data_IF_846223326947
#
_entry.id   IF_846223326947
#
_cell.length_a   1.000
_cell.length_b   1.000
_cell.length_c   1.000
_cell.angle_alpha   90.00
_cell.angle_beta   90.00
_cell.angle_gamma   90.00
#
_symmetry.space_group_name_H-M   'P 1'
#
loop_
_entity.id
_entity.type
_entity.pdbx_description
1 polymer ?
#
# COMPACT_ATOMS: atom_id res chain seq x y z
N UNK A 1 24.27 -61.74 19.79
CA UNK A 1 23.67 -63.22 19.35
C UNK A 1 22.33 -63.54 20.21
N UNK A 2 21.45 -64.01 19.69
CA UNK A 2 20.03 -64.55 20.97
C UNK A 2 20.27 -65.26 21.62
N UNK A 3 21.46 -66.30 20.90
CA UNK A 3 21.89 -67.90 22.00
C UNK A 3 23.01 -67.42 23.14
N UNK A 4 22.94 -66.47 23.43
CA UNK A 4 23.99 -65.89 24.53
C UNK A 4 22.83 -65.25 25.53
N UNK A 5 21.67 -65.45 25.47
CA UNK A 5 20.37 -65.26 26.71
C UNK A 5 20.14 -66.92 27.34
N UNK A 6 20.70 -68.36 26.15
CA UNK A 6 19.92 -69.23 26.77
C UNK A 6 21.23 -69.91 27.70
N UNK A 7 20.80 -70.53 28.80
CA UNK A 7 21.58 -71.20 29.66
C UNK A 7 22.78 -71.71 29.25
N UNK A 8 23.71 -71.79 30.29
CA UNK A 8 25.20 -72.53 29.48
C UNK A 8 25.20 -73.68 28.92
N UNK A 9 24.26 -74.41 29.75
CA UNK A 9 23.92 -76.11 29.24
C UNK A 9 23.43 -76.50 27.41
N UNK A 10 22.90 -75.00 26.99
CA UNK A 10 22.56 -75.02 25.81
C UNK A 10 23.07 -75.83 24.67
N UNK A 11 22.27 -76.78 23.86
CA UNK A 11 22.91 -77.64 23.24
C UNK A 11 23.35 -76.69 21.86
N UNK A 12 24.04 -77.45 20.72
CA UNK A 12 24.17 -76.66 20.00
C UNK A 12 23.06 -76.53 19.06
N UNK A 13 22.16 -77.22 18.56
CA UNK A 13 21.07 -76.52 18.44
C UNK A 13 19.98 -76.08 18.70
N UNK A 14 19.75 -75.96 20.01
CA UNK A 14 19.34 -74.97 20.57
C UNK A 14 19.85 -73.67 20.50
N UNK A 15 20.92 -73.30 20.32
CA UNK A 15 21.65 -72.15 19.84
C UNK A 15 21.88 -71.74 18.29
N UNK A 16 21.54 -72.64 17.57
CA UNK A 16 21.19 -72.28 15.84
C UNK A 16 19.47 -72.21 15.72
N UNK A 17 18.89 -72.58 16.62
CA UNK A 17 18.06 -72.39 16.20
C UNK A 17 17.17 -71.00 17.33
N UNK A 18 17.80 -70.46 18.50
CA UNK A 18 17.37 -69.33 19.08
C UNK A 18 18.38 -67.98 18.26
N UNK A 19 19.10 -68.39 17.55
CA UNK A 19 19.71 -67.31 16.60
C UNK A 19 18.67 -67.27 15.25
N UNK A 20 18.42 -68.32 14.68
CA UNK A 20 17.69 -68.40 13.24
C UNK A 20 16.14 -67.90 13.75
N UNK A 21 15.79 -68.10 15.00
CA UNK A 21 14.12 -67.64 15.12
C UNK A 21 14.72 -66.27 15.57
N UNK A 22 15.54 -65.46 16.41
CA UNK A 22 15.89 -64.35 16.04
C UNK A 22 15.35 -63.37 15.50
N UNK A 23 14.43 -62.25 15.88
CA UNK A 23 13.82 -61.27 15.18
C UNK A 23 14.92 -60.68 13.83
N UNK A 24 14.71 -60.48 12.68
CA UNK A 24 15.22 -60.01 12.27
C UNK A 24 15.90 -58.37 12.12
N UNK A 25 16.82 -58.11 12.00
CA UNK A 25 17.59 -57.00 12.56
C UNK A 25 17.52 -55.70 12.22
N UNK A 26 16.29 -56.20 10.52
CA UNK A 26 15.56 -54.78 9.68
C UNK A 26 14.67 -55.00 10.36
N UNK A 27 13.48 -55.70 10.96
CA UNK A 27 12.31 -55.41 11.29
C UNK A 27 12.44 -55.19 12.77
N UNK A 28 13.68 -55.16 13.34
CA UNK A 28 13.38 -54.25 14.89
C UNK A 28 14.44 -52.91 14.67
N UNK A 29 14.94 -52.64 13.37
CA UNK A 29 15.05 -51.10 13.43
C UNK A 29 14.03 -50.87 12.69
N UNK A 30 13.27 -51.06 11.85
CA UNK A 30 12.30 -50.43 11.36
C UNK A 30 10.79 -50.47 12.68
N UNK A 31 10.82 -51.32 13.57
CA UNK A 31 10.03 -51.12 14.90
C UNK A 31 10.26 -49.78 15.85
N UNK A 32 11.64 -49.80 16.01
CA UNK A 32 12.52 -48.73 16.17
C UNK A 32 12.10 -47.11 15.54
N UNK A 33 12.39 -47.36 14.79
CA UNK A 33 12.27 -46.36 13.45
C UNK A 33 10.78 -45.29 13.21
N UNK A 34 9.76 -46.32 13.54
CA UNK A 34 8.04 -46.26 13.40
C UNK A 34 8.04 -45.09 14.80
N UNK A 35 8.66 -45.70 15.97
CA UNK A 35 8.19 -44.59 17.27
C UNK A 35 9.14 -43.23 17.23
N UNK A 36 9.66 -42.99 15.80
CA UNK A 36 10.63 -41.86 15.89
C UNK A 36 9.83 -40.68 14.39
N UNK A 37 8.99 -41.81 13.79
CA UNK A 37 8.78 -41.78 12.33
C UNK A 37 7.77 -40.29 12.79
N UNK A 38 7.26 -39.79 13.63
CA UNK A 38 6.39 -38.73 13.46
C UNK A 38 7.12 -37.30 13.59
N UNK A 39 8.40 -37.67 14.64
CA UNK A 39 9.07 -36.62 15.21
C UNK A 39 10.65 -36.18 14.97
N UNK A 40 10.97 -37.27 14.11
CA UNK A 40 12.29 -37.05 14.07
C UNK A 40 12.78 -37.72 12.45
N UNK A 41 12.31 -38.63 11.57
CA UNK A 41 12.77 -39.49 10.21
C UNK A 41 11.74 -39.29 9.70
N UNK A 42 10.57 -38.58 9.93
CA UNK A 42 9.45 -38.10 9.19
C UNK A 42 9.48 -38.56 7.41
N UNK A 43 9.09 -39.83 7.61
CA UNK A 43 9.46 -40.02 5.88
C UNK A 43 8.46 -39.53 5.03
N UNK A 44 8.64 -39.16 3.69
CA UNK A 44 7.89 -38.53 2.74
C UNK A 44 6.66 -38.82 2.66
N UNK A 45 6.35 -40.30 2.79
CA UNK A 45 5.30 -41.36 2.24
C UNK A 45 4.15 -40.80 3.21
N UNK A 46 4.76 -40.79 4.51
CA UNK A 46 3.61 -40.13 6.02
C UNK A 46 3.39 -38.99 5.94
N UNK A 47 4.02 -37.76 5.09
CA UNK A 47 3.40 -36.43 5.79
C UNK A 47 2.37 -35.87 5.13
N UNK A 48 1.26 -36.34 4.49
CA UNK A 48 0.14 -36.68 3.72
C UNK A 48 -0.87 -36.39 5.16
N UNK A 49 -0.17 -37.99 5.76
CA UNK A 49 -1.32 -38.42 6.86
C UNK A 49 -0.76 -37.73 8.45
N UNK A 50 0.06 -36.87 8.07
CA UNK A 50 0.93 -35.92 9.40
C UNK A 50 0.40 -34.87 9.28
N UNK A 51 0.18 -34.20 7.99
CA UNK A 51 -0.59 -32.79 8.09
C UNK A 51 -2.34 -33.27 8.39
N UNK A 52 -2.71 -33.96 7.56
CA UNK A 52 -4.24 -34.56 8.23
C UNK A 52 -4.46 -34.85 9.53
N UNK A 53 -3.75 -35.22 10.32
CA UNK A 53 -3.56 -35.88 11.74
C UNK A 53 -3.44 -34.36 12.76
N UNK A 54 -2.84 -33.67 12.12
CA UNK A 54 -2.97 -32.43 12.90
C UNK A 54 -3.66 -31.39 12.42
N UNK A 55 -4.04 -31.56 11.20
CA UNK A 55 -5.26 -30.43 11.06
C UNK A 55 -4.25 -29.22 10.48
N UNK A 56 -3.82 -29.34 9.62
CA UNK A 56 -2.55 -28.42 8.91
C UNK A 56 -3.40 -28.13 7.13
N UNK A 57 -4.04 -28.60 7.25
CA UNK A 57 -4.64 -28.93 5.57
C UNK A 57 -4.98 -27.46 4.92
N UNK A 58 -5.11 -26.50 5.71
CA UNK A 58 -5.99 -25.07 5.48
C UNK A 58 -4.45 -24.41 5.19
N UNK A 59 -3.43 -25.33 6.02
CA UNK A 59 -2.36 -24.04 5.90
C UNK A 59 -1.11 -24.64 4.37
N UNK A 60 -1.65 -25.55 3.96
CA UNK A 60 -0.87 -26.25 2.75
C UNK A 60 -1.05 -25.14 1.93
N UNK A 61 -1.54 -24.28 1.58
CA UNK A 61 -1.35 -22.88 0.16
C UNK A 61 0.13 -21.92 0.98
N UNK A 62 -0.10 -21.96 1.91
CA UNK A 62 1.62 -20.84 2.60
C UNK A 62 2.80 -21.51 2.40
N UNK A 63 2.75 -22.86 2.32
CA UNK A 63 4.12 -23.64 2.51
C UNK A 63 4.39 -24.37 0.79
N UNK A 64 5.75 -24.04 0.32
CA UNK A 64 6.24 -25.90 -0.80
C UNK A 64 6.52 -26.67 -0.06
N UNK A 65 7.04 -26.64 0.72
CA UNK A 65 7.68 -27.88 1.72
C UNK A 65 6.94 -28.33 2.49
N UNK A 66 6.06 -29.32 3.07
CA UNK A 66 5.25 -29.74 3.66
C UNK A 66 6.42 -30.39 5.13
N UNK A 67 7.30 -30.56 5.32
CA UNK A 67 8.17 -30.41 6.28
C UNK A 67 8.54 -29.04 7.04
N UNK A 68 8.79 -28.51 6.51
CA UNK A 68 8.31 -26.61 7.08
C UNK A 68 7.27 -26.55 7.54
N UNK A 69 6.19 -26.75 6.75
CA UNK A 69 4.40 -26.81 7.26
C UNK A 69 4.07 -27.96 8.67
N UNK A 70 4.80 -28.88 8.55
CA UNK A 70 4.75 -29.43 10.34
C UNK A 70 5.64 -28.55 11.08
N UNK A 71 6.25 -28.03 10.86
CA UNK A 71 7.56 -27.72 12.25
C UNK A 71 6.98 -26.40 12.64
N UNK A 72 6.64 -25.40 11.23
CA UNK A 72 6.15 -24.28 11.85
C UNK A 72 4.78 -24.12 12.08
N UNK A 73 3.53 -24.87 11.55
CA UNK A 73 2.03 -24.99 11.22
C UNK A 73 1.68 -25.19 12.99
N UNK A 74 2.40 -26.67 13.67
CA UNK A 74 2.25 -26.79 14.94
C UNK A 74 2.54 -25.43 15.96
N UNK A 75 3.55 -24.89 16.13
CA UNK A 75 3.87 -23.58 16.47
C UNK A 75 2.94 -22.77 16.30
N UNK A 76 2.55 -22.87 15.65
CA UNK A 76 1.46 -21.54 14.99
C UNK A 76 0.07 -22.12 15.73
N UNK A 77 -0.37 -23.14 15.93
CA UNK A 77 -1.28 -24.12 16.23
C UNK A 77 -1.31 -23.77 18.11
N UNK A 78 0.06 -24.13 18.67
CA UNK A 78 -0.30 -23.81 19.59
C UNK A 78 -0.17 -22.19 20.45
N UNK A 79 -0.45 -21.30 19.72
CA UNK A 79 -0.85 -19.70 19.93
C UNK A 79 -1.91 -19.12 18.94
N UNK A 80 -2.04 -20.24 18.44
CA UNK A 80 -3.74 -19.64 17.30
C UNK A 80 -4.54 -19.25 18.21
N UNK A 81 -5.39 -17.78 17.97
CA UNK A 81 -6.32 -17.31 18.45
C UNK A 81 -5.45 -15.80 18.72
N UNK A 82 -4.46 -15.59 18.95
CA UNK A 82 -3.30 -14.68 19.92
C UNK A 82 -2.88 -13.63 18.59
N UNK A 83 -2.68 -12.09 18.93
CA UNK A 83 -1.83 -11.79 17.29
C UNK A 83 -0.71 -12.59 17.29
N UNK A 84 0.20 -12.90 17.90
CA UNK A 84 1.44 -13.63 17.38
C UNK A 84 1.51 -14.66 16.41
N UNK A 85 -0.02 -15.35 16.34
CA UNK A 85 -0.45 -16.26 15.69
C UNK A 85 -0.71 -15.18 13.97
N UNK A 86 -1.41 -14.43 13.89
CA UNK A 86 -1.60 -13.48 13.00
C UNK A 86 0.21 -13.28 12.61
N UNK A 87 1.04 -12.74 13.74
CA UNK A 87 2.13 -12.32 12.96
C UNK A 87 3.01 -13.21 12.37
N UNK A 88 2.85 -14.48 12.89
CA UNK A 88 3.50 -15.73 12.19
C UNK A 88 3.19 -16.12 11.08
N UNK A 89 1.61 -15.99 10.70
CA UNK A 89 0.87 -16.25 9.72
C UNK A 89 1.38 -15.42 8.68
N UNK A 90 1.55 -13.91 9.01
CA UNK A 90 1.72 -12.87 7.72
C UNK A 90 3.63 -12.89 7.77
N UNK A 91 4.52 -13.63 8.45
CA UNK A 91 5.66 -13.69 7.85
C UNK A 91 5.90 -14.51 6.83
N UNK A 92 4.55 -15.95 6.54
CA UNK A 92 4.44 -16.80 5.65
C UNK A 92 4.37 -16.25 4.11
N UNK A 93 3.87 -15.15 4.33
CA UNK A 93 3.53 -14.26 2.94
C UNK A 93 4.77 -13.21 2.76
N UNK A 94 5.61 -13.18 3.68
CA UNK A 94 6.96 -12.23 3.58
C UNK A 94 6.20 -10.97 4.00
N UNK A 95 4.91 -10.74 5.05
CA UNK A 95 4.29 -9.72 4.80
C UNK A 95 4.77 -8.96 6.82
N UNK A 96 4.64 -7.95 7.02
CA UNK A 96 4.68 -7.72 8.81
C UNK A 96 3.65 -6.49 8.79
N UNK A 97 2.48 -6.87 10.03
CA UNK A 97 1.62 -5.20 10.35
C UNK A 97 1.52 -5.45 12.20
N UNK A 98 1.18 -4.54 12.63
CA UNK A 98 1.32 -3.66 13.08
C UNK A 98 -0.29 -3.77 13.70
N UNK A 99 -0.63 -4.44 14.90
CA UNK A 99 -2.19 -4.95 15.43
C UNK A 99 -2.61 -3.74 15.68
N UNK A 100 -3.74 -3.28 15.41
CA UNK A 100 -4.58 -2.24 15.92
C UNK A 100 -5.91 -2.51 16.67
N UNK A 101 -6.29 -2.39 18.06
CA UNK A 101 -7.61 -2.66 18.25
C UNK A 101 -8.24 -1.67 17.94
N UNK A 102 -9.93 -1.92 17.77
CA UNK A 102 -11.03 -0.61 17.68
C UNK A 102 -10.96 -0.08 19.44
N UNK A 103 -11.38 0.96 19.08
CA UNK A 103 -11.67 1.43 20.44
C UNK A 103 -12.70 1.28 21.23
N UNK A 104 -12.25 0.97 22.24
CA UNK A 104 -13.43 0.19 23.42
C UNK A 104 -15.00 0.87 23.66
N UNK A 105 -14.78 1.93 23.19
CA UNK A 105 -16.05 2.48 23.31
C UNK A 105 -17.36 2.33 21.91
N UNK A 106 -16.32 1.83 21.05
CA UNK A 106 -17.82 1.43 19.37
C UNK A 106 -18.38 0.20 19.86
N UNK A 107 -19.13 0.58 19.15
CA UNK A 107 -20.40 -0.98 19.27
C UNK A 107 -19.39 -2.21 18.88
N UNK A 108 -19.04 -2.30 17.43
CA UNK A 108 -18.10 -3.10 16.96
C UNK A 108 -16.80 -2.82 17.78
N UNK A 109 -17.02 -3.10 18.81
CA UNK A 109 -15.25 -3.56 20.14
C UNK A 109 -14.69 -4.24 19.77
N UNK A 110 -14.83 -5.05 19.41
CA UNK A 110 -13.80 -6.68 19.33
C UNK A 110 -13.45 -6.58 17.73
N UNK A 111 -13.26 -5.34 17.13
CA UNK A 111 -12.98 -5.27 15.38
C UNK A 111 -11.51 -5.25 15.54
N UNK A 112 -10.70 -5.06 15.17
CA UNK A 112 -9.16 -5.03 15.12
C UNK A 112 -8.82 -4.51 13.35
N UNK A 113 -7.74 -3.90 13.52
CA UNK A 113 -6.76 -3.00 11.81
C UNK A 113 -5.67 -3.51 11.80
N UNK A 114 -5.29 -4.56 10.80
CA UNK A 114 -3.74 -4.39 10.49
C UNK A 114 -2.90 -3.30 9.69
N UNK A 115 -1.90 -2.48 10.38
CA UNK A 115 -1.15 -1.58 9.70
C UNK A 115 -0.10 -2.32 8.98
N UNK A 116 -0.03 -2.57 7.73
CA UNK A 116 1.14 -3.05 6.68
C UNK A 116 2.46 -2.32 6.77
N UNK A 117 3.73 -2.87 7.13
CA UNK A 117 4.73 -1.89 7.01
C UNK A 117 5.33 -1.95 5.34
N UNK A 118 4.44 -2.53 4.37
CA UNK A 118 4.82 -2.82 3.20
C UNK A 118 3.72 -2.84 2.34
N UNK A 119 3.78 -2.04 1.22
CA UNK A 119 1.88 -2.51 0.14
C UNK A 119 2.12 -4.00 -0.12
N UNK A 120 1.00 -4.34 0.22
CA UNK A 120 0.98 -6.19 0.24
C UNK A 120 0.56 -6.12 -1.59
N UNK A 121 0.93 -6.92 -1.88
CA UNK A 121 0.45 -7.39 -3.57
C UNK A 121 -1.39 -7.73 -3.80
N UNK A 122 -1.67 -7.18 -4.71
CA UNK A 122 -3.07 -7.56 -5.07
C UNK A 122 -3.75 -8.63 -4.79
N UNK A 123 -2.69 -10.04 -5.62
CA UNK A 123 -3.32 -11.29 -5.24
C UNK A 123 -3.26 -12.27 -3.81
N UNK A 124 -2.21 -11.04 -3.31
CA UNK A 124 -2.37 -11.83 -1.99
C UNK A 124 -3.05 -11.29 -0.73
N UNK A 125 -4.11 -10.43 -0.81
CA UNK A 125 -5.40 -10.08 -0.06
C UNK A 125 -6.05 -11.09 0.26
N UNK A 126 -6.65 -11.84 -0.56
CA UNK A 126 -7.88 -12.81 -0.10
C UNK A 126 -6.53 -14.01 0.91
N UNK A 127 -5.69 -14.55 0.72
CA UNK A 127 -4.53 -15.16 1.39
C UNK A 127 -4.21 -14.31 2.41
N UNK A 128 -4.01 -12.76 2.76
CA UNK A 128 -4.17 -12.35 3.90
C UNK A 128 -5.50 -12.73 4.89
N UNK A 129 -6.32 -12.22 4.24
CA UNK A 129 -7.88 -12.69 4.90
C UNK A 129 -7.97 -14.02 5.61
N UNK A 130 -7.30 -14.67 4.57
CA UNK A 130 -7.32 -16.53 4.84
C UNK A 130 -6.99 -16.48 6.29
N UNK A 131 -5.34 -16.35 6.11
CA UNK A 131 -4.32 -16.68 7.42
C UNK A 131 -5.13 -15.79 8.65
N UNK A 132 -5.34 -14.63 8.25
CA UNK A 132 -5.48 -13.54 9.74
C UNK A 132 -7.13 -14.40 10.02
N UNK A 133 -7.88 -14.56 9.57
CA UNK A 133 -9.50 -15.39 9.61
C UNK A 133 -8.91 -16.74 10.76
N UNK A 134 -7.98 -17.57 10.00
CA UNK A 134 -7.37 -18.74 10.68
C UNK A 134 -6.22 -18.35 12.15
N UNK A 135 -5.74 -17.28 12.30
CA UNK A 135 -5.56 -17.14 13.05
C UNK A 135 -5.93 -16.46 14.79
N UNK A 136 -7.00 -15.48 13.86
CA UNK A 136 -7.53 -14.70 14.84
C UNK A 136 -8.09 -15.20 16.17
N UNK A 137 -8.91 -14.88 17.13
CA UNK A 137 -9.86 -15.36 17.97
C UNK A 137 -10.89 -15.36 17.22
N UNK A 138 -11.91 -16.13 17.40
CA UNK A 138 -13.39 -16.37 16.61
C UNK A 138 -13.96 -15.09 17.07
N UNK A 139 -13.99 -14.81 18.22
CA UNK A 139 -14.98 -13.15 18.64
C UNK A 139 -14.02 -12.19 17.62
N UNK A 140 -13.12 -11.90 17.86
CA UNK A 140 -12.23 -10.90 17.10
C UNK A 140 -12.80 -10.49 15.41
N UNK A 141 -13.08 -9.88 15.23
CA UNK A 141 -13.26 -9.49 13.91
C UNK A 141 -11.97 -8.58 12.74
N UNK A 142 -11.58 -9.20 11.71
CA UNK A 142 -10.87 -8.52 11.08
C UNK A 142 -11.43 -7.57 10.18
N UNK A 143 -11.58 -6.34 10.46
CA UNK A 143 -12.43 -4.97 9.74
C UNK A 143 -11.59 -4.64 8.37
N UNK A 144 -10.37 -4.23 9.12
CA UNK A 144 -9.23 -3.37 7.91
C UNK A 144 -7.78 -3.52 7.53
N UNK A 145 -7.89 -3.18 6.85
CA UNK A 145 -6.30 -3.28 6.25
C UNK A 145 -5.64 -2.02 5.85
N UNK A 146 -4.65 -1.00 6.31
CA UNK A 146 -3.99 0.15 6.01
C UNK A 146 -2.50 -0.09 5.66
N UNK A 147 -1.98 0.67 4.70
CA UNK A 147 -0.93 1.34 4.26
C UNK A 147 -0.72 2.61 3.61
N UNK A 148 0.24 3.07 4.77
CA UNK A 148 0.36 4.73 4.46
C UNK A 148 -0.27 5.79 4.01
N UNK A 149 -2.07 5.06 4.36
CA UNK A 149 -3.35 6.20 4.37
C UNK A 149 -4.08 5.14 5.12
N UNK A 150 -4.44 5.40 6.30
CA UNK A 150 -4.73 5.63 7.22
C UNK A 150 -6.16 6.48 7.74
N UNK A 151 -7.30 6.61 6.86
CA UNK A 151 -7.97 7.66 7.45
C UNK A 151 -9.24 6.54 8.10
N UNK A 152 -9.67 7.53 9.32
CA UNK A 152 -10.72 6.32 10.40
C UNK A 152 -11.89 7.17 10.57
N UNK A 153 -13.04 6.22 10.87
CA UNK A 153 -13.81 7.27 10.95
C UNK A 153 -13.82 8.42 11.90
N UNK A 154 -15.06 9.24 11.99
CA UNK A 154 -15.16 10.00 13.01
C UNK A 154 -16.39 9.57 13.54
N UNK A 155 -15.89 9.59 15.20
CA UNK A 155 -16.65 8.85 16.71
C UNK A 155 -17.85 10.33 16.41
N UNK A 156 -18.81 10.12 16.35
CA UNK A 156 -19.89 10.81 16.38
C UNK A 156 -21.37 10.66 16.90
N UNK A 157 -21.20 9.12 17.50
CA UNK A 157 -22.06 8.52 18.31
C UNK A 157 -23.36 9.40 18.91
N UNK A 158 -24.33 9.33 18.95
CA UNK A 158 -25.64 10.09 19.88
C UNK A 158 -25.53 12.05 19.81
N UNK A 159 -24.59 12.31 18.60
CA UNK A 159 -24.53 13.79 17.96
C UNK A 159 -25.07 13.47 16.85
N UNK A 160 -25.38 14.99 16.53
CA UNK A 160 -26.00 15.18 14.66
C UNK A 160 -25.07 14.48 13.86
N UNK A 161 -23.72 15.01 14.38
CA UNK A 161 -22.95 13.98 13.33
C UNK A 161 -23.24 12.39 12.95
N UNK A 162 -23.83 11.86 13.61
CA UNK A 162 -24.30 10.20 13.99
C UNK A 162 -24.68 10.15 12.69
N UNK A 163 -25.09 8.64 11.56
CA UNK A 163 -24.75 8.30 10.19
C UNK A 163 -24.88 9.38 9.58
N UNK A 164 -23.52 10.32 9.17
CA UNK A 164 -23.05 11.05 8.39
C UNK A 164 -21.91 10.42 7.67
N UNK A 165 -21.39 11.17 7.03
CA UNK A 165 -20.71 10.45 5.80
C UNK A 165 -19.02 10.81 6.54
N UNK A 166 -18.53 11.01 7.45
CA UNK A 166 -17.87 11.31 8.46
C UNK A 166 -17.24 9.44 9.35
N UNK A 167 -18.76 8.86 9.37
CA UNK A 167 -18.62 7.81 9.79
C UNK A 167 -17.88 7.03 8.97
N UNK A 168 -17.57 7.19 7.79
CA UNK A 168 -16.95 5.90 6.61
C UNK A 168 -15.39 6.09 6.99
N UNK A 169 -15.13 4.44 6.75
CA UNK A 169 -13.50 4.15 6.95
C UNK A 169 -13.00 4.52 5.46
N UNK A 170 -12.20 5.01 5.34
CA UNK A 170 -10.99 5.18 3.78
C UNK A 170 -10.78 3.65 3.60
N UNK A 171 -10.73 2.81 2.51
CA UNK A 171 -10.86 1.83 1.72
C UNK A 171 -11.70 1.35 0.93
N UNK A 172 -11.18 -0.29 0.39
CA UNK A 172 -12.57 -0.54 -0.63
C UNK A 172 -12.09 -2.17 -0.21
N UNK A 173 -13.50 -2.60 -0.80
CA UNK A 173 -13.60 -4.27 -0.69
C UNK A 173 -13.55 -4.97 -1.77
N UNK A 174 -12.68 -5.91 -2.25
CA UNK A 174 -12.26 -6.64 -2.99
C UNK A 174 -12.49 -7.91 -3.57
N UNK A 175 -12.38 -8.70 -2.19
CA UNK A 175 -12.55 -9.58 -1.49
C UNK A 175 -14.00 -10.44 -1.45
N UNK A 176 -13.87 -11.26 -1.25
CA UNK A 176 -15.44 -12.23 -1.37
C UNK A 176 -15.81 -11.65 0.29
N UNK A 177 -15.10 -11.78 1.35
CA UNK A 177 -14.70 -11.51 2.67
C UNK A 177 -15.05 -9.94 3.03
N UNK A 178 -15.06 -8.98 2.07
CA UNK A 178 -15.65 -7.80 2.85
C UNK A 178 -14.62 -7.20 4.01
N UNK A 179 -13.40 -7.67 3.52
CA UNK A 179 -12.75 -6.70 4.50
C UNK A 179 -12.11 -5.76 3.86
N UNK A 180 -11.91 -4.51 4.65
CA UNK A 180 -11.88 -2.95 4.18
C UNK A 180 -10.51 -2.91 3.79
N UNK A 181 -9.93 -2.65 2.42
CA UNK A 181 -8.03 -2.54 1.90
C UNK A 181 -7.78 -1.10 1.86
N UNK A 182 -7.18 -0.54 2.63
CA UNK A 182 -7.34 1.43 2.36
C UNK A 182 -5.61 1.49 2.43
N UNK A 183 -4.77 1.38 1.24
CA UNK A 183 -3.46 1.19 0.78
C UNK A 183 -3.32 2.81 0.01
N UNK A 184 -2.45 3.38 0.47
CA UNK A 184 -1.57 4.67 -0.38
C UNK A 184 -0.13 4.53 -0.43
N UNK A 185 0.04 5.54 -1.82
CA UNK A 185 1.74 5.39 -2.13
C UNK A 185 1.78 6.86 -2.63
N UNK A 186 2.91 7.31 -2.25
CA UNK A 186 3.06 8.88 -2.52
C UNK A 186 4.51 8.83 -3.20
N UNK A 187 4.05 9.54 -4.39
CA UNK A 187 5.08 10.16 -5.55
C UNK A 187 5.34 11.45 -5.33
N UNK A 188 6.45 11.93 -5.01
CA UNK A 188 7.20 12.90 -5.12
C UNK A 188 8.01 13.63 -6.48
N UNK A 189 7.49 14.46 -6.99
CA UNK A 189 8.38 15.30 -8.20
C UNK A 189 9.09 16.03 -8.28
N UNK A 190 10.04 16.73 -8.35
CA UNK A 190 10.61 18.16 -8.42
C UNK A 190 10.47 18.72 -9.98
N UNK A 191 10.18 19.45 -10.15
CA UNK A 191 10.28 20.16 -11.49
C UNK A 191 10.85 21.74 -11.58
N UNK A 192 11.24 22.03 -12.04
CA UNK A 192 12.00 23.94 -12.60
C UNK A 192 10.70 23.98 -13.88
N UNK A 193 10.23 24.75 -13.62
CA UNK A 193 9.30 25.44 -15.03
C UNK A 193 10.61 26.04 -15.71
N UNK A 194 10.46 25.33 -17.22
CA UNK A 194 11.17 25.80 -18.08
C UNK A 194 11.01 27.24 -19.04
N UNK A 195 11.56 27.81 -19.58
CA UNK A 195 11.13 29.08 -20.19
C UNK A 195 9.89 28.54 -21.29
N UNK A 196 10.27 27.35 -22.03
CA UNK A 196 8.86 27.09 -23.37
C UNK A 196 7.52 26.39 -22.45
N UNK A 197 7.82 25.76 -21.52
CA UNK A 197 6.61 25.19 -20.66
C UNK A 197 6.18 26.64 -20.03
N UNK A 198 6.64 27.98 -19.29
CA UNK A 198 6.15 28.76 -18.93
C UNK A 198 5.40 29.93 -19.92
N UNK A 199 6.18 29.67 -21.36
CA UNK A 199 5.42 30.17 -22.17
C UNK A 199 4.19 29.73 -22.98
N UNK A 200 4.27 28.35 -23.02
CA UNK A 200 2.92 27.94 -23.53
C UNK A 200 1.79 27.65 -22.64
N UNK A 201 2.30 28.18 -21.26
CA UNK A 201 0.80 28.41 -20.49
C UNK A 201 0.78 29.56 -20.34
N UNK A 202 1.28 30.67 -20.85
CA UNK A 202 1.25 32.23 -20.37
C UNK A 202 1.78 32.79 -19.02
N UNK A 203 2.59 31.70 -18.55
CA UNK A 203 3.03 32.09 -17.13
C UNK A 203 4.95 32.96 -17.24
N UNK A 204 4.83 33.06 -18.37
CA UNK A 204 6.55 33.27 -18.74
C UNK A 204 7.19 34.54 -18.11
N UNK A 205 7.48 34.93 -17.16
CA UNK A 205 8.56 36.34 -16.80
C UNK A 205 9.89 36.02 -17.17
N UNK A 206 10.26 37.13 -18.45
CA UNK A 206 11.43 37.07 -18.35
C UNK A 206 12.82 37.51 -17.55
N UNK A 207 13.73 36.65 -17.20
CA UNK A 207 14.80 36.80 -15.98
C UNK A 207 15.66 38.05 -17.03
N UNK A 208 15.29 38.95 -16.58
CA UNK A 208 16.07 40.74 -17.09
C UNK A 208 16.75 41.28 -15.67
N UNK A 209 17.78 41.59 -16.04
CA UNK A 209 18.44 42.57 -14.65
C UNK A 209 17.91 44.31 -14.36
N UNK A 210 16.70 44.04 -15.62
CA UNK A 210 16.15 45.61 -15.59
C UNK A 210 14.91 45.50 -14.50
N UNK A 211 14.08 46.60 -14.18
CA UNK A 211 13.17 46.20 -12.82
C UNK A 211 11.56 45.81 -14.39
N UNK A 212 11.09 44.75 -13.64
CA UNK A 212 9.43 44.44 -14.47
C UNK A 212 9.20 45.87 -14.88
N UNK A 213 9.07 45.89 -15.92
CA UNK A 213 7.98 47.08 -16.49
C UNK A 213 6.35 46.05 -16.69
N UNK A 214 5.18 47.45 -16.23
CA UNK A 214 4.11 47.00 -16.13
C UNK A 214 3.72 46.58 -17.25
N UNK A 215 4.48 46.89 -18.69
CA UNK A 215 4.13 46.48 -20.01
C UNK A 215 4.51 45.22 -20.34
N UNK A 216 5.38 44.12 -19.41
CA UNK A 216 5.71 42.72 -20.24
C UNK A 216 4.95 41.94 -19.24
N UNK A 217 4.15 42.33 -18.35
CA UNK A 217 3.22 40.94 -17.91
C UNK A 217 2.04 41.38 -18.05
N UNK A 218 1.84 40.00 -18.46
CA UNK A 218 0.42 39.49 -18.50
C UNK A 218 -0.67 38.74 -17.67
N UNK A 219 -0.75 39.62 -16.33
CA UNK A 219 -1.21 39.33 -15.64
C UNK A 219 -2.56 39.55 -14.88
N UNK A 220 -3.46 39.32 -14.40
CA UNK A 220 -4.54 40.21 -13.58
C UNK A 220 -4.22 40.81 -12.82
N UNK A 221 -4.18 42.03 -13.01
CA UNK A 221 -3.30 43.28 -12.32
C UNK A 221 -5.07 43.92 -10.95
N UNK A 222 -5.41 43.17 -11.66
CA UNK A 222 -6.90 43.21 -10.40
C UNK A 222 -6.43 41.82 -8.84
N UNK A 223 -5.54 41.14 -8.94
CA UNK A 223 -5.24 40.38 -7.83
C UNK A 223 -3.83 40.49 -7.30
N UNK A 224 -3.07 41.26 -7.62
CA UNK A 224 -1.76 41.82 -7.47
C UNK A 224 -1.82 42.46 -6.03
N UNK A 225 -1.37 41.62 -4.89
CA UNK A 225 -1.51 41.97 -3.36
C UNK A 225 0.16 42.10 -2.77
N UNK A 226 1.44 42.42 -3.89
CA UNK A 226 2.68 42.59 -3.44
C UNK A 226 3.39 43.60 -3.17
N UNK A 227 3.87 43.78 -2.34
CA UNK A 227 4.37 45.25 -2.27
C UNK A 227 5.74 45.66 -3.62
N UNK A 228 5.43 46.69 -3.86
CA UNK A 228 5.62 47.75 -5.16
C UNK A 228 7.40 48.06 -4.66
N UNK A 229 8.16 47.17 -4.79
CA UNK A 229 9.83 47.48 -4.60
C UNK A 229 10.70 47.18 -5.83
N UNK A 230 11.66 47.75 -6.20
CA UNK A 230 12.68 47.44 -7.32
C UNK A 230 13.10 46.31 -7.45
N UNK A 231 13.17 45.10 -8.35
CA UNK A 231 12.82 43.87 -8.83
C UNK A 231 14.45 43.04 -8.69
N UNK A 232 13.89 41.65 -7.77
CA UNK A 232 14.95 40.56 -7.49
C UNK A 232 14.45 39.46 -8.17
N UNK A 233 15.03 38.63 -8.85
CA UNK A 233 14.44 36.98 -9.31
C UNK A 233 13.62 36.52 -8.31
N UNK A 234 12.97 37.12 -6.97
CA UNK A 234 12.31 36.70 -6.21
C UNK A 234 11.27 37.12 -5.94
N UNK A 235 10.62 37.96 -6.62
CA UNK A 235 9.25 38.78 -7.04
C UNK A 235 8.72 38.27 -8.14
N UNK A 236 9.40 37.89 -9.20
CA UNK A 236 9.13 37.45 -10.70
C UNK A 236 9.03 35.95 -9.83
N UNK A 237 9.43 35.46 -9.25
CA UNK A 237 9.02 33.62 -8.12
C UNK A 237 7.98 33.63 -8.14
N UNK A 238 8.09 34.77 -7.28
CA UNK A 238 6.15 34.85 -6.35
C UNK A 238 5.06 35.15 -7.67
N UNK A 239 5.29 36.28 -8.68
CA UNK A 239 3.96 36.55 -9.62
C UNK A 239 4.26 34.97 -10.34
N UNK A 240 4.75 34.31 -10.51
CA UNK A 240 4.82 32.80 -11.06
C UNK A 240 3.99 32.14 -10.35
N UNK A 241 3.99 31.95 -9.48
CA UNK A 241 3.87 30.92 -8.07
C UNK A 241 2.15 31.75 -7.92
N UNK A 242 2.19 32.42 -7.84
CA UNK A 242 0.56 33.16 -7.73
C UNK A 242 -0.17 33.04 -8.66
N UNK A 243 0.55 32.94 -9.77
CA UNK A 243 -0.39 33.03 -11.43
C UNK A 243 -1.47 31.55 -11.39
N UNK A 244 -1.18 30.16 -10.99
CA UNK A 244 -1.76 28.99 -10.69
C UNK A 244 -2.34 29.43 -9.64
N UNK A 245 -2.75 30.15 -8.73
CA UNK A 245 -3.72 30.36 -7.78
C UNK A 245 -4.96 30.89 -7.69
N UNK A 246 -6.11 29.71 -7.60
CA UNK A 246 -7.68 30.20 -8.28
C UNK A 246 -7.71 29.31 -9.37
N UNK A 247 -6.56 28.34 -10.82
CA UNK A 247 -6.54 28.22 -11.32
C UNK A 247 -6.89 26.75 -11.05
N UNK A 248 -7.59 25.73 -11.76
CA UNK A 248 -8.00 24.29 -11.67
C UNK A 248 -6.98 24.09 -12.87
N UNK A 249 -6.47 22.62 -12.28
CA UNK A 249 -5.10 21.87 -12.80
C UNK A 249 -5.57 20.30 -12.74
N UNK A 250 -5.17 19.52 -14.14
CA UNK A 250 -5.23 18.41 -14.05
C UNK A 250 -4.04 17.52 -13.89
N UNK A 251 -3.82 16.47 -13.44
CA UNK A 251 -2.74 15.70 -13.84
C UNK A 251 -3.24 14.51 -14.43
N UNK A 252 -2.70 14.64 -15.66
CA UNK A 252 -3.24 13.30 -16.58
C UNK A 252 -1.13 12.23 -16.35
N UNK A 253 -2.68 10.96 -16.43
CA UNK A 253 -1.68 9.52 -16.30
C UNK A 253 -1.78 9.20 -17.82
N UNK A 254 -0.37 9.04 -18.20
CA UNK A 254 -0.19 8.12 -19.43
C UNK A 254 0.22 6.42 -19.37
N UNK A 255 0.20 5.85 -20.25
CA UNK A 255 0.54 4.39 -19.97
C UNK A 255 2.08 4.24 -21.75
N UNK A 256 2.48 3.32 -21.49
CA UNK A 256 3.85 3.05 -22.00
C UNK A 256 3.41 3.74 -23.63
N UNK A 257 2.46 3.76 -24.06
CA UNK A 257 2.22 3.55 -25.78
C UNK A 257 1.61 5.28 -25.64
N UNK A 258 1.12 5.82 -24.18
CA UNK A 258 1.18 7.62 -24.14
C UNK A 258 0.03 8.13 -24.43
N UNK A 259 -1.10 6.76 -24.35
CA UNK A 259 -2.28 6.17 -23.95
C UNK A 259 -2.70 6.98 -22.86
N UNK A 260 -4.01 7.78 -22.78
CA UNK A 260 -4.38 8.34 -21.59
C UNK A 260 -5.41 7.16 -20.59
N UNK A 261 -4.48 7.57 -19.43
CA UNK A 261 -5.26 6.41 -18.78
C UNK A 261 -6.50 7.01 -17.74
N UNK A 262 -6.23 8.51 -17.66
CA UNK A 262 -6.79 9.17 -16.79
C UNK A 262 -6.67 10.72 -16.84
N UNK A 263 -7.80 11.52 -16.42
CA UNK A 263 -7.12 13.07 -15.54
C UNK A 263 -7.54 13.10 -13.67
N UNK A 264 -6.60 13.54 -12.92
CA UNK A 264 -7.52 13.79 -11.90
C UNK A 264 -7.14 15.28 -11.70
N UNK A 265 -7.97 15.80 -10.76
CA UNK A 265 -8.28 17.52 -10.57
C UNK A 265 -7.14 17.85 -9.52
N UNK A 266 -6.41 18.46 -9.42
CA UNK A 266 -5.22 18.50 -8.54
C UNK A 266 -6.26 19.55 -7.36
N UNK A 267 -6.00 18.52 -6.07
CA UNK A 267 -6.64 19.29 -5.10
C UNK A 267 -5.94 20.05 -3.91
N UNK A 268 -4.64 20.40 -4.41
CA UNK A 268 -3.83 21.50 -3.76
C UNK A 268 -3.07 22.30 -4.73
N UNK A 269 -3.15 23.17 -5.06
CA UNK A 269 -2.34 24.26 -5.74
C UNK A 269 -2.24 25.77 -4.96
N UNK A 270 -0.87 25.59 -4.35
CA UNK A 270 -0.84 26.82 -3.75
C UNK A 270 0.68 26.88 -3.38
N UNK A 271 0.88 28.57 -3.65
CA UNK A 271 2.32 28.97 -3.67
C UNK A 271 2.51 28.97 -1.90
N UNK A 272 4.04 28.28 -1.45
CA UNK A 272 4.68 27.91 -0.67
C UNK A 272 6.07 28.08 0.22
N UNK A 273 6.38 28.76 1.01
CA UNK A 273 7.71 29.05 1.52
C UNK A 273 7.95 27.53 2.57
N UNK A 274 9.11 27.83 2.60
CA UNK A 274 10.06 26.79 3.10
C UNK A 274 10.10 27.09 4.92
N UNK A 275 9.06 25.77 5.85
CA UNK A 275 9.00 26.10 7.15
C UNK A 275 9.67 25.06 7.77
N UNK A 276 10.27 25.04 8.86
CA UNK A 276 10.55 24.15 9.97
C UNK A 276 9.65 23.16 10.48
N UNK A 277 7.96 22.95 10.69
CA UNK A 277 6.92 22.60 11.14
C UNK A 277 5.68 22.45 9.92
N UNK A 278 6.08 22.57 8.70
CA UNK A 278 5.23 22.91 7.40
C UNK A 278 4.56 21.83 7.15
N UNK A 279 2.81 22.66 7.01
CA UNK A 279 1.85 21.89 6.87
C UNK A 279 2.39 20.44 5.88
N UNK A 280 2.70 20.82 4.69
CA UNK A 280 2.86 19.90 3.46
C UNK A 280 4.36 19.79 3.64
N UNK A 281 4.36 18.47 3.18
CA UNK A 281 5.71 17.87 3.13
C UNK A 281 6.24 17.07 1.74
N UNK A 282 7.78 17.36 1.33
CA UNK A 282 7.79 17.31 0.06
C UNK A 282 9.47 16.76 0.14
N UNK A 283 10.22 15.67 0.03
CA UNK A 283 11.21 15.16 -0.22
C UNK A 283 12.36 15.34 1.23
N UNK A 284 11.18 14.99 2.31
CA UNK A 284 12.18 15.54 3.53
C UNK A 284 11.83 16.93 4.03
N UNK A 285 11.53 17.85 3.27
CA UNK A 285 11.20 19.23 3.40
C UNK A 285 10.39 19.51 4.15
N UNK A 286 10.16 20.72 4.51
CA UNK A 286 8.58 21.24 5.02
C UNK A 286 8.36 22.42 4.70
N UNK A 287 7.11 22.46 4.01
CA UNK A 287 6.69 24.05 3.44
C UNK A 287 4.92 24.71 4.38
N UNK A 288 4.81 25.81 4.23
CA UNK A 288 3.79 26.24 4.57
C UNK A 288 2.55 27.28 3.37
N UNK A 289 1.68 27.42 3.10
CA UNK A 289 0.85 28.07 2.14
C UNK A 289 1.38 29.42 2.73
N UNK A 290 1.92 29.96 1.32
CA UNK A 290 2.26 31.97 1.61
C UNK A 290 2.31 32.53 0.60
N UNK A 291 1.11 33.58 0.58
CA UNK A 291 1.19 34.12 -0.56
C UNK A 291 2.06 35.14 -1.19
N UNK A 292 3.19 35.08 -0.78
CA UNK A 292 4.99 35.30 -1.14
C UNK A 292 5.91 34.02 -1.24
N UNK A 293 5.03 32.82 -1.19
CA UNK A 293 5.70 31.82 -1.61
C UNK A 293 6.46 31.86 -2.97
N UNK A 294 7.61 31.59 -3.34
CA UNK A 294 8.41 31.48 -4.34
C UNK A 294 8.29 29.98 -5.24
N UNK A 295 7.91 29.24 -4.42
CA UNK A 295 7.47 27.87 -5.36
C UNK A 295 6.16 27.23 -5.46
N UNK A 296 5.84 26.02 -5.93
CA UNK A 296 4.29 26.05 -6.13
C UNK A 296 3.85 24.56 -5.81
N UNK A 297 3.35 24.50 -4.84
CA UNK A 297 3.18 23.06 -4.29
C UNK A 297 1.49 22.44 -4.78
N UNK A 298 1.62 21.75 -5.83
CA UNK A 298 0.67 20.97 -6.15
C UNK A 298 -0.04 19.35 -5.73
N UNK A 299 -0.73 19.29 -5.67
CA UNK A 299 -1.34 17.45 -5.01
C UNK A 299 -2.37 17.32 -5.81
N UNK A 300 -2.32 15.98 -6.68
CA UNK A 300 -3.44 15.30 -6.82
C UNK A 300 -3.57 13.87 -6.25
N UNK A 301 -4.47 13.24 -6.05
CA UNK A 301 -4.30 12.04 -5.45
C UNK A 301 -5.86 11.24 -5.94
N UNK A 302 -5.69 10.19 -6.87
CA UNK A 302 -6.53 9.25 -6.98
C UNK A 302 -7.49 8.90 -5.97
N UNK A 303 -9.20 8.35 -5.96
CA UNK A 303 -9.60 7.51 -5.39
C UNK A 303 -9.23 6.27 -5.61
N UNK A 304 -9.69 5.36 -4.59
CA UNK A 304 -10.25 3.95 -4.70
C UNK A 304 -11.14 3.59 -5.97
N UNK A 305 -10.49 2.70 -6.84
CA UNK A 305 -11.20 1.99 -7.93
C UNK A 305 -11.22 2.74 -9.45
N UNK A 306 -10.79 3.93 -9.04
CA UNK A 306 -10.60 5.38 -10.15
C UNK A 306 -10.10 4.59 -11.64
N UNK A 307 -8.96 3.44 -11.26
CA UNK A 307 -8.27 2.77 -12.04
C UNK A 307 -7.81 1.28 -11.67
N UNK A 308 -8.26 0.14 -12.53
CA UNK A 308 -7.60 -1.16 -11.82
C UNK A 308 -6.87 -1.74 -13.20
N UNK A 309 -5.57 -2.37 -12.83
CA UNK A 309 -4.96 -3.16 -14.04
C UNK A 309 -3.93 -2.25 -14.98
N UNK A 310 -3.98 -1.20 -14.64
CA UNK A 310 -2.62 -0.54 -15.34
C UNK A 310 -1.77 0.09 -14.99
N UNK A 311 -0.94 0.32 -16.06
CA UNK A 311 0.40 0.52 -15.78
C UNK A 311 0.48 1.89 -16.23
N UNK A 312 1.05 3.01 -15.39
CA UNK A 312 1.21 3.97 -15.50
C UNK A 312 2.85 4.67 -16.21
N UNK A 313 2.90 4.87 -16.60
CA UNK A 313 4.44 5.11 -17.51
C UNK A 313 4.73 6.93 -17.40
N UNK A 314 4.12 7.66 -17.83
CA UNK A 314 4.32 8.93 -17.16
C UNK A 314 3.18 9.28 -17.06
N UNK A 315 3.49 10.83 -15.86
CA UNK A 315 2.58 11.54 -15.27
C UNK A 315 2.91 13.21 -15.77
N UNK A 316 1.43 14.01 -16.36
CA UNK A 316 1.97 15.49 -16.57
C UNK A 316 1.16 16.18 -16.45
N UNK A 317 1.31 17.80 -16.08
CA UNK A 317 0.28 18.31 -15.52
C UNK A 317 -0.53 19.08 -16.54
N UNK A 318 -1.93 19.38 -16.41
CA UNK A 318 -2.52 19.70 -17.51
C UNK A 318 -3.11 21.10 -16.78
N UNK A 319 -2.75 22.29 -17.91
CA UNK A 319 -3.12 23.58 -17.01
C UNK A 319 -4.09 24.38 -18.31
N UNK A 320 -5.06 24.77 -17.61
CA UNK A 320 -6.41 25.74 -18.89
C UNK A 320 -7.06 24.69 -19.98
N UNK A 321 -6.92 23.44 -19.09
CA UNK A 321 -8.19 22.31 -19.29
C UNK A 321 -9.84 22.64 -18.67
N UNK A 322 -10.79 22.11 -19.77
CA UNK A 322 -12.30 22.83 -19.16
C UNK A 322 -12.97 21.15 -18.88
N UNK A 323 -13.68 20.97 -18.49
CA UNK A 323 -14.45 19.84 -18.37
C UNK A 323 -15.23 20.13 -19.17
N UNK A 324 -15.88 18.89 -20.10
CA UNK A 324 -16.53 18.69 -21.17
C UNK A 324 -18.07 18.87 -20.40
N UNK A 325 -18.97 19.85 -21.40
CA UNK A 325 -20.39 19.89 -20.77
C UNK A 325 -21.34 18.63 -20.35
N UNK A 326 -20.65 17.69 -20.79
CA UNK A 326 -21.71 16.39 -20.54
C UNK A 326 -21.45 15.72 -19.29
N UNK A 327 -20.00 15.62 -18.41
CA UNK A 327 -19.45 15.22 -17.28
C UNK A 327 -20.38 15.72 -16.36
N UNK A 328 -20.66 14.72 -15.42
CA UNK A 328 -21.24 15.31 -13.95
C UNK A 328 -20.67 16.13 -13.20
N UNK A 329 -21.30 17.09 -12.55
CA UNK A 329 -20.04 18.18 -11.76
C UNK A 329 -20.03 17.45 -10.89
N UNK A 330 -19.23 17.69 -10.14
CA UNK A 330 -18.00 17.12 -8.99
C UNK A 330 -17.41 15.92 -9.08
N UNK A 331 -17.33 15.08 -10.79
CA UNK A 331 -16.31 14.30 -10.81
C UNK A 331 -14.96 14.57 -10.56
N UNK A 332 -14.44 13.78 -10.38
CA UNK A 332 -12.75 13.81 -9.90
C UNK A 332 -12.02 13.31 -10.78
N UNK A 333 -12.64 12.15 -11.36
CA UNK A 333 -11.26 11.21 -12.15
C UNK A 333 -12.50 11.07 -13.58
N UNK A 334 -11.27 12.23 -14.38
CA UNK A 334 -11.76 11.97 -15.65
C UNK A 334 -11.53 11.34 -16.96
N UNK A 335 -12.23 10.54 -17.49
CA UNK A 335 -11.75 9.71 -18.65
C UNK A 335 -11.31 9.89 -19.85
N UNK A 336 -11.55 9.87 -21.12
CA UNK A 336 -11.08 10.13 -22.41
C UNK A 336 -12.44 11.11 -22.69
N UNK A 337 -12.00 12.30 -23.49
CA UNK A 337 -13.14 12.72 -23.76
C UNK A 337 -13.65 14.19 -22.98
N UNK A 338 -13.47 13.84 -21.51
CA UNK A 338 -14.65 14.61 -20.48
C UNK A 338 -13.65 16.00 -20.25
N UNK A 339 -12.33 15.70 -20.63
CA UNK A 339 -11.49 17.28 -20.82
C UNK A 339 -11.24 18.07 -21.88
N UNK A 340 -11.14 18.78 -22.24
CA UNK A 340 -11.33 19.45 -23.39
C UNK A 340 -10.35 20.75 -23.68
N UNK A 341 -9.20 20.72 -24.50
CA UNK A 341 -8.37 21.86 -24.24
C UNK A 341 -6.96 21.14 -23.61
N UNK A 342 -6.45 22.36 -22.85
CA UNK A 342 -5.41 22.32 -22.26
C UNK A 342 -4.52 22.30 -22.91
N UNK A 343 -3.17 22.69 -21.79
CA UNK A 343 -1.42 22.64 -22.45
C UNK A 343 -1.05 21.66 -21.70
N UNK A 344 -0.06 20.69 -21.82
CA UNK A 344 0.04 19.32 -20.77
C UNK A 344 2.17 20.29 -20.95
N UNK A 345 2.24 20.20 -19.59
CA UNK A 345 3.30 20.48 -19.31
C UNK A 345 4.12 19.60 -18.19
N UNK A 346 4.92 19.66 -17.82
CA UNK A 346 5.81 18.58 -16.65
C UNK A 346 5.78 17.09 -16.85
N UNK A 347 6.09 16.72 -18.13
CA UNK A 347 6.22 15.16 -18.36
C UNK A 347 7.24 14.95 -17.87
N UNK A 348 6.72 13.54 -16.55
CA UNK A 348 7.94 12.93 -16.09
C UNK A 348 7.63 11.55 -16.25
N UNK A 349 8.52 10.74 -16.55
CA UNK A 349 8.07 9.20 -16.49
C UNK A 349 8.46 8.58 -15.15
N UNK A 350 7.26 7.49 -15.30
CA UNK A 350 6.94 6.72 -13.91
C UNK A 350 6.89 5.66 -14.26
N UNK A 351 7.12 4.67 -12.54
CA UNK A 351 6.69 3.18 -13.37
C UNK A 351 5.88 2.68 -12.64
N UNK A 352 4.70 3.03 -12.19
CA UNK A 352 3.15 2.92 -11.25
C UNK A 352 2.35 2.14 -11.79
N UNK A 353 2.37 0.46 -11.01
CA UNK A 353 0.91 -0.44 -11.35
C UNK A 353 0.00 0.23 -10.46
N UNK A 354 -1.14 0.78 -11.21
CA UNK A 354 -1.89 1.23 -10.35
C UNK A 354 -3.46 0.68 -10.70
N UNK A 355 -3.60 0.51 -9.13
CA UNK A 355 -4.77 -0.61 -8.10
C UNK A 355 -6.06 -0.52 -8.02
N UNK A 356 -7.02 -1.05 -7.99
CA UNK A 356 -7.92 -0.67 -7.31
C UNK A 356 -8.21 -0.25 -5.63
N UNK A 357 -7.53 -1.06 -5.48
CA UNK A 357 -7.13 -1.13 -3.50
C UNK A 357 -6.43 0.24 -2.92
N UNK A 358 -5.34 0.97 -4.17
CA UNK A 358 -4.29 2.14 -3.45
C UNK A 358 -4.41 3.20 -4.13
N UNK A 359 -4.89 4.05 -3.37
CA UNK A 359 -4.80 5.60 -3.53
C UNK A 359 -3.28 5.90 -4.11
N UNK A 360 -2.91 6.62 -5.37
CA UNK A 360 -2.13 7.29 -5.80
C UNK A 360 -2.18 8.84 -5.43
N UNK A 361 -0.75 8.95 -4.05
CA UNK A 361 -1.47 10.59 -4.01
C UNK A 361 0.54 11.29 -4.77
N UNK A 362 -0.02 11.99 -5.73
CA UNK A 362 1.15 13.11 -6.40
C UNK A 362 1.55 13.74 -6.14
N UNK A 363 2.69 14.28 -5.07
CA UNK A 363 3.13 15.93 -4.97
C UNK A 363 4.39 16.20 -5.43
N UNK A 364 4.22 17.91 -6.11
CA UNK A 364 4.95 18.11 -7.24
C UNK A 364 5.20 19.13 -6.72
N UNK A 365 6.49 19.53 -6.58
CA UNK A 365 7.08 20.76 -6.32
C UNK A 365 7.83 21.34 -7.46
N UNK A 366 7.13 22.80 -7.87
CA UNK A 366 7.59 23.34 -8.97
C UNK A 366 8.36 24.53 -8.45
N UNK A 367 9.57 24.93 -9.34
CA UNK A 367 10.03 25.85 -9.17
C UNK A 367 10.35 26.89 -10.64
N UNK A 368 10.41 28.36 -10.04
CA UNK A 368 10.67 28.82 -11.43
C UNK A 368 11.71 29.33 -11.90
#
# INVERSE_FOLDING_TARGET
MVSLLLPPNSSLFERCLADAMAVDLQVKRALEDISRAKFITRPPSWLPFLIDEYGLQELTPYFSNSYDLIDQGLSWQNIRGSVAAIELGLQWLELSAHFTPAWSERAWWNSFQLEFNQLPEQRSLEAIEAIVDLSKSFRSDFRRSTYSYDVGATEGDMSRLDDSMLDFESGVRLTARDTLFSFGRTTEINHTLTKQEGKLIGNWIDDTDEELSWNQIDYPWDLANFPWCSVKKHERDILMAEWFSNRTLYLALRDANNALIGYRRCNIVQPIEQAIEGAYSHCGNRFNPSPTGTMLFLAARTDFEDVEDKQAASVSLLVHGTVAEQTPPGKLWLGFGELRGGVEILKTPINIPLRADVREQFKILLRF
#
